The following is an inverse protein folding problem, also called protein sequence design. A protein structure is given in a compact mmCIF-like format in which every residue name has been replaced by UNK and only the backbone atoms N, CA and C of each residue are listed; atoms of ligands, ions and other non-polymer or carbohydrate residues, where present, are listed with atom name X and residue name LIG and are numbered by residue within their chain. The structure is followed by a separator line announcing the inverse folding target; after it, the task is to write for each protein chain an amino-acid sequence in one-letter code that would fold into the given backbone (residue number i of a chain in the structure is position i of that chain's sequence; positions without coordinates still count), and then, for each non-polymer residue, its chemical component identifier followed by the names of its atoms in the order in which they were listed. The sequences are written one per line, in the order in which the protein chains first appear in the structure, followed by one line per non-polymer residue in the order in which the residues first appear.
data_IF_457783710767
#
_entry.id   IF_457783710767
#
_cell.length_a   1.000
_cell.length_b   1.000
_cell.length_c   1.000
_cell.angle_alpha   90.00
_cell.angle_beta   90.00
_cell.angle_gamma   90.00
#
_symmetry.space_group_name_H-M   'P 1'
#
loop_
_entity.id
_entity.type
_entity.pdbx_description
1 polymer ?
#
# COMPACT_ATOMS: atom_id res chain seq x y z
N UNK A 1 -9.89 -9.88 -3.86
CA UNK A 1 -8.57 -9.22 -4.05
C UNK A 1 -8.75 -8.01 -3.31
N UNK A 2 -7.69 -7.16 -2.95
CA UNK A 2 -7.92 -6.03 -2.57
C UNK A 2 -8.98 -4.72 -3.67
N UNK A 3 -9.68 -3.95 -2.82
CA UNK A 3 -10.33 -2.92 -3.64
C UNK A 3 -9.76 -2.50 -5.05
N UNK A 4 -7.89 -1.94 -5.17
CA UNK A 4 -8.00 -1.80 -6.16
C UNK A 4 -7.69 -2.54 -7.68
N UNK A 5 -8.10 -3.56 -7.62
CA UNK A 5 -8.10 -4.93 -8.67
C UNK A 5 -9.10 -5.41 -8.85
N UNK A 6 -10.28 -4.77 -7.82
CA UNK A 6 -11.54 -5.53 -8.74
C UNK A 6 -12.57 -4.71 -9.15
N UNK A 7 -12.91 -5.12 -10.36
CA UNK A 7 -13.64 -3.87 -11.11
C UNK A 7 -14.97 -3.53 -10.05
N UNK A 8 -15.31 -2.04 -10.04
CA UNK A 8 -16.56 -1.50 -8.83
C UNK A 8 -18.24 -1.44 -9.82
N UNK A 9 -17.56 -1.80 -11.39
CA UNK A 9 -19.00 -1.74 -11.99
C UNK A 9 -19.09 -2.97 -12.55
N UNK A 10 -20.44 -3.58 -12.80
CA UNK A 10 -20.83 -4.52 -13.55
C UNK A 10 -22.08 -4.26 -14.81
N UNK A 11 -21.41 -4.19 -16.09
CA UNK A 11 -20.62 -5.41 -16.58
C UNK A 11 -18.84 -4.64 -16.05
N UNK A 12 -17.61 -5.02 -15.82
CA UNK A 12 -16.56 -4.60 -15.05
C UNK A 12 -15.59 -3.91 -16.04
N UNK A 13 -15.42 -2.96 -15.11
CA UNK A 13 -14.98 -1.78 -16.00
C UNK A 13 -13.80 -0.81 -14.33
N UNK A 14 -13.17 -0.29 -15.08
CA UNK A 14 -12.04 0.42 -13.99
C UNK A 14 -12.23 1.89 -14.37
N UNK A 15 -12.92 2.76 -13.51
CA UNK A 15 -13.16 4.18 -13.60
C UNK A 15 -11.87 4.69 -13.53
N UNK A 16 -11.56 5.70 -14.33
CA UNK A 16 -10.40 6.48 -14.37
C UNK A 16 -10.16 6.87 -13.13
N UNK A 17 -8.71 6.83 -12.27
CA UNK A 17 -8.35 7.11 -10.84
C UNK A 17 -7.61 8.15 -10.74
N UNK A 18 -6.99 9.64 -12.06
CA UNK A 18 -6.87 10.66 -12.22
C UNK A 18 -7.48 11.53 -12.65
N UNK A 19 -7.82 12.59 -11.94
CA UNK A 19 -8.75 13.51 -12.73
C UNK A 19 -8.36 14.07 -14.04
N UNK A 20 -6.87 13.89 -14.21
CA UNK A 20 -6.36 15.02 -14.99
C UNK A 20 -5.05 14.17 -15.58
N UNK A 21 -5.11 14.93 -16.99
CA UNK A 21 -3.68 13.90 -17.65
C UNK A 21 -4.27 12.83 -18.97
N UNK A 22 -3.88 13.22 -20.06
CA UNK A 22 -3.97 11.94 -21.02
C UNK A 22 -3.16 10.53 -20.70
N UNK A 23 -4.17 9.41 -20.69
CA UNK A 23 -3.66 8.27 -20.57
C UNK A 23 -2.13 7.96 -21.11
N UNK A 24 -1.03 7.51 -20.76
CA UNK A 24 0.11 7.35 -21.62
C UNK A 24 -0.15 6.52 -22.90
N UNK A 25 -1.00 5.92 -22.56
CA UNK A 25 -2.10 4.59 -23.82
C UNK A 25 -3.22 4.39 -23.76
N UNK A 26 -3.60 4.73 -24.98
CA UNK A 26 -5.77 4.94 -25.19
C UNK A 26 -5.89 3.49 -24.56
N UNK A 27 -7.04 3.10 -23.63
CA UNK A 27 -7.48 1.73 -23.22
C UNK A 27 -7.45 1.06 -24.12
N UNK A 28 -8.40 1.49 -25.46
CA UNK A 28 -8.54 0.77 -26.59
C UNK A 28 -7.49 0.03 -27.36
N UNK A 29 -6.26 1.08 -27.64
CA UNK A 29 -5.01 0.58 -27.70
C UNK A 29 -4.45 -1.13 -26.89
N UNK A 30 -4.73 -0.75 -25.49
CA UNK A 30 -4.27 -1.59 -24.86
C UNK A 30 -5.37 -2.79 -24.81
N UNK A 31 -6.72 -2.50 -24.96
CA UNK A 31 -7.22 -3.77 -25.25
C UNK A 31 -7.26 -4.46 -26.70
N UNK A 32 -6.94 -3.91 -27.51
CA UNK A 32 -6.36 -4.43 -28.82
C UNK A 32 -5.41 -5.54 -28.37
N UNK A 33 -3.94 -5.03 -27.88
CA UNK A 33 -2.87 -5.60 -27.51
C UNK A 33 -3.34 -6.97 -26.73
N UNK A 34 -3.79 -6.88 -25.64
CA UNK A 34 -4.62 -7.34 -24.58
C UNK A 34 -5.23 -8.63 -26.11
N UNK A 35 -6.18 -8.19 -26.48
CA UNK A 35 -6.97 -9.30 -27.41
C UNK A 35 -5.65 -10.09 -28.37
N UNK A 36 -4.87 -9.15 -28.83
CA UNK A 36 -4.19 -9.91 -29.74
C UNK A 36 -3.00 -11.50 -28.97
N UNK A 37 -2.85 -11.07 -27.51
CA UNK A 37 -2.38 -11.91 -26.54
C UNK A 37 -3.25 -12.91 -26.73
N UNK A 38 -4.71 -12.81 -26.00
CA UNK A 38 -5.60 -13.80 -26.24
C UNK A 38 -5.91 -14.82 -27.38
N UNK A 39 -5.87 -14.47 -28.55
CA UNK A 39 -6.45 -14.81 -29.41
C UNK A 39 -4.85 -15.59 -29.96
N UNK A 40 -3.60 -15.16 -29.91
CA UNK A 40 -2.41 -16.29 -29.86
C UNK A 40 -2.00 -17.57 -29.26
N UNK A 41 -2.98 -16.98 -28.23
CA UNK A 41 -3.24 -18.69 -26.73
C UNK A 41 -4.39 -19.07 -27.33
N UNK A 42 -5.21 -19.08 -27.86
CA UNK A 42 -6.40 -19.54 -28.36
C UNK A 42 -7.90 -19.07 -27.15
N UNK A 43 -7.40 -18.07 -26.55
CA UNK A 43 -8.59 -17.70 -25.15
C UNK A 43 -9.86 -16.63 -26.20
N UNK A 44 -10.74 -16.11 -25.40
CA UNK A 44 -11.95 -15.86 -26.54
C UNK A 44 -11.19 -14.56 -25.56
N UNK A 45 -11.29 -13.08 -26.86
CA UNK A 45 -11.62 -12.18 -26.55
C UNK A 45 -12.10 -11.20 -25.34
N UNK A 46 -11.75 -9.84 -25.12
CA UNK A 46 -12.50 -9.45 -24.34
C UNK A 46 -13.11 -7.95 -25.09
N UNK A 47 -13.97 -7.25 -24.12
CA UNK A 47 -14.39 -6.34 -25.12
C UNK A 47 -13.97 -5.14 -23.83
N UNK A 48 -13.54 -5.32 -22.55
CA UNK A 48 -13.23 -4.16 -21.87
C UNK A 48 -12.08 -5.07 -20.63
N UNK A 49 -11.22 -4.64 -20.36
CA UNK A 49 -10.12 -4.70 -19.89
C UNK A 49 -10.26 -5.19 -18.16
N UNK A 50 -11.99 -4.85 -17.78
CA UNK A 50 -12.04 -5.43 -16.35
C UNK A 50 -12.36 -6.56 -16.45
N UNK A 51 -13.00 -7.45 -17.69
CA UNK A 51 -12.81 -8.54 -17.73
C UNK A 51 -12.10 -9.65 -17.77
N UNK A 52 -10.41 -9.14 -17.75
CA UNK A 52 -9.57 -10.39 -17.42
C UNK A 52 -9.53 -10.39 -16.15
N UNK A 53 -10.03 -9.91 -15.03
CA UNK A 53 -10.31 -9.75 -13.38
C UNK A 53 -11.39 -10.04 -12.81
N UNK A 54 -12.26 -9.96 -13.82
CA UNK A 54 -13.60 -10.65 -13.25
C UNK A 54 -13.65 -11.88 -13.06
N UNK A 55 -14.31 -12.33 -12.10
CA UNK A 55 -14.21 -13.96 -11.77
C UNK A 55 -15.57 -14.21 -11.51
N UNK A 56 -16.12 -15.57 -11.76
CA UNK A 56 -17.59 -15.76 -11.21
C UNK A 56 -18.13 -15.00 -9.80
N UNK A 57 -17.03 -15.30 -8.62
CA UNK A 57 -17.66 -14.38 -7.82
C UNK A 57 -16.36 -13.46 -7.45
N UNK A 58 -16.77 -12.19 -6.65
CA UNK A 58 -15.86 -11.20 -6.55
C UNK A 58 -15.88 -10.51 -5.01
N UNK A 59 -14.59 -10.54 -3.87
CA UNK A 59 -14.67 -10.29 -2.81
C UNK A 59 -13.87 -9.38 -2.43
N UNK A 60 -14.33 -8.49 -1.67
CA UNK A 60 -13.23 -7.07 -1.82
C UNK A 60 -12.85 -7.24 -1.02
N UNK A 61 -11.88 -7.60 -0.40
CA UNK A 61 -10.85 -8.03 1.17
C UNK A 61 -9.93 -6.59 1.56
N UNK A 62 -11.09 -5.64 1.90
CA UNK A 62 -10.09 -4.47 2.28
C UNK A 62 -11.23 -3.95 3.56
N UNK A 63 -10.89 -2.77 4.39
CA UNK A 63 -11.59 -1.90 4.93
C UNK A 63 -12.20 -0.64 3.59
N UNK A 64 -13.86 -0.96 4.14
CA UNK A 64 -14.48 0.11 3.19
C UNK A 64 -13.80 1.65 2.79
N UNK A 65 -13.08 2.06 4.18
CA UNK A 65 -12.51 3.31 4.05
C UNK A 65 -11.62 3.65 3.20
N UNK A 66 -10.30 2.38 3.13
CA UNK A 66 -9.68 1.92 2.32
C UNK A 66 -10.00 1.68 0.64
N UNK A 67 -11.16 1.49 0.31
CA UNK A 67 -11.62 1.08 -0.95
C UNK A 67 -11.78 2.21 -1.94
N UNK A 68 -10.71 2.41 -2.62
CA UNK A 68 -10.94 3.33 -3.60
C UNK A 68 -11.82 3.76 -4.59
N UNK A 69 -12.50 2.39 -4.76
CA UNK A 69 -13.39 2.65 -5.58
C UNK A 69 -15.39 2.87 -4.52
N UNK A 70 -14.70 2.90 -3.30
CA UNK A 70 -16.27 2.59 -2.23
C UNK A 70 -17.74 3.18 -2.67
N UNK A 71 -17.66 4.49 -3.41
CA UNK A 71 -18.23 5.24 -3.45
C UNK A 71 -18.78 5.10 -5.43
N UNK A 72 -18.02 4.27 -5.79
CA UNK A 72 -18.63 3.54 -6.74
C UNK A 72 -19.02 2.36 -7.35
N UNK A 73 -18.81 1.51 -6.35
CA UNK A 73 -19.51 0.38 -6.86
C UNK A 73 -20.46 0.08 -5.27
N UNK A 74 -21.25 -1.00 -6.16
CA UNK A 74 -22.51 -1.63 -5.95
C UNK A 74 -21.81 -2.32 -4.45
N UNK A 75 -20.79 -3.36 -4.38
CA UNK A 75 -21.13 -4.37 -3.80
C UNK A 75 -20.06 -3.42 -2.48
N UNK A 76 -20.20 -4.06 -1.46
CA UNK A 76 -19.63 -3.90 -0.42
C UNK A 76 -18.58 -4.52 -0.04
N UNK A 77 -17.09 -3.96 0.26
CA UNK A 77 -16.12 -4.71 0.88
C UNK A 77 -16.60 -5.67 2.32
N UNK A 78 -15.98 -6.95 2.07
CA UNK A 78 -15.85 -7.58 3.01
C UNK A 78 -15.34 -7.50 4.45
N UNK A 79 -14.05 -6.83 4.44
CA UNK A 79 -12.95 -6.63 5.43
C UNK A 79 -11.91 -6.96 5.04
N UNK A 80 -11.08 -6.76 5.84
CA UNK A 80 -9.59 -7.33 5.04
C UNK A 80 -9.84 -9.12 5.85
N UNK A 81 -8.37 -9.89 4.76
CA UNK A 81 -7.97 -10.98 4.33
C UNK A 81 -7.72 -11.93 5.85
N UNK A 82 -7.04 -10.92 6.74
CA UNK A 82 -5.99 -11.84 8.11
C UNK A 82 -6.98 -10.70 9.42
N UNK A 83 -7.15 -11.51 10.15
CA UNK A 83 -7.91 -11.20 11.16
C UNK A 83 -6.92 -9.84 11.60
N UNK A 84 -7.74 -8.52 11.73
CA UNK A 84 -6.80 -7.22 12.22
C UNK A 84 -6.93 -7.42 13.93
N UNK A 85 -5.65 -6.88 14.46
CA UNK A 85 -4.91 -6.97 15.96
C UNK A 85 -6.00 -5.85 16.47
N UNK A 86 -5.87 -6.48 17.68
CA UNK A 86 -7.11 -5.39 18.78
C UNK A 86 -6.30 -3.89 18.83
N UNK A 87 -7.15 -3.20 19.36
CA UNK A 87 -6.54 -1.52 19.59
C UNK A 87 -5.85 -1.16 20.64
N UNK A 88 -4.61 -0.84 20.49
CA UNK A 88 -3.55 -0.95 21.81
C UNK A 88 -3.54 0.40 22.38
N UNK A 89 -3.34 0.52 23.63
CA UNK A 89 -2.73 1.57 24.56
C UNK A 89 -1.53 2.52 23.43
N UNK A 90 -1.95 4.30 23.69
CA UNK A 90 -0.78 4.86 23.12
C UNK A 90 -0.05 4.51 23.73
N UNK A 91 1.58 4.35 22.96
CA UNK A 91 2.44 4.42 23.95
C UNK A 91 3.28 5.62 24.85
N UNK A 92 3.56 5.72 25.94
CA UNK A 92 4.05 6.76 26.66
C UNK A 92 5.42 7.58 26.12
N UNK A 93 6.36 6.82 25.55
CA UNK A 93 7.16 7.61 25.03
C UNK A 93 7.39 7.42 23.43
N UNK A 94 7.53 8.37 22.74
CA UNK A 94 7.82 8.85 21.50
C UNK A 94 8.61 7.93 20.91
N UNK A 95 8.31 7.19 20.24
CA UNK A 95 9.00 5.84 18.86
C UNK A 95 8.59 6.14 17.36
N UNK A 96 9.17 6.58 16.66
CA UNK A 96 8.79 5.87 15.37
C UNK A 96 9.22 4.77 15.26
N UNK A 97 8.49 3.77 14.40
CA UNK A 97 8.68 2.24 13.38
C UNK A 97 9.12 3.02 12.07
N UNK A 98 10.17 2.62 11.17
CA UNK A 98 10.01 2.86 9.66
C UNK A 98 10.53 1.35 8.99
N UNK A 99 9.59 1.06 8.20
CA UNK A 99 9.14 0.12 7.06
C UNK A 99 9.42 0.57 5.97
N UNK A 100 10.30 0.43 5.41
CA UNK A 100 10.61 0.73 4.01
C UNK A 100 11.31 0.27 3.08
N UNK A 101 11.10 0.44 2.01
CA UNK A 101 12.62 -0.05 0.77
C UNK A 101 13.53 0.95 0.61
N UNK A 102 14.36 0.50 0.50
CA UNK A 102 15.54 1.18 -0.04
C UNK A 102 16.30 1.51 -1.50
N UNK A 103 15.21 1.09 -2.37
CA UNK A 103 15.60 1.18 -3.74
C UNK A 103 14.26 2.27 -4.20
N UNK A 104 14.17 2.75 -3.47
CA UNK A 104 13.27 4.38 -3.78
C UNK A 104 13.73 5.60 -3.30
N UNK A 105 14.21 6.57 -4.31
CA UNK A 105 15.03 7.34 -4.27
C UNK A 105 14.54 8.41 -3.35
N UNK A 106 13.45 8.15 -2.68
CA UNK A 106 13.09 9.27 -1.32
C UNK A 106 13.43 9.10 -0.43
N UNK A 107 13.41 7.69 0.02
CA UNK A 107 13.83 6.65 1.06
C UNK A 107 15.00 7.47 1.78
N UNK A 108 16.12 7.23 0.99
CA UNK A 108 17.42 8.05 1.35
C UNK A 108 16.98 9.73 2.02
N UNK A 109 16.14 10.66 1.61
CA UNK A 109 16.20 11.53 2.21
C UNK A 109 15.24 11.63 3.20
N UNK A 110 14.28 10.93 3.42
CA UNK A 110 13.43 10.21 4.32
C UNK A 110 14.18 9.96 5.71
N UNK A 111 15.38 9.01 5.48
CA UNK A 111 15.82 8.46 6.63
C UNK A 111 16.21 9.52 7.28
N UNK A 112 17.44 10.77 6.23
CA UNK A 112 18.58 11.49 6.76
C UNK A 112 17.14 12.55 7.39
N UNK A 113 16.17 12.76 7.15
CA UNK A 113 15.42 13.90 7.87
C UNK A 113 15.41 13.22 9.46
N UNK A 114 14.93 11.94 9.58
CA UNK A 114 14.71 11.46 10.59
C UNK A 114 16.20 11.56 11.65
N UNK A 115 17.07 11.17 10.35
CA UNK A 115 18.39 11.21 11.77
C UNK A 115 18.72 12.92 11.98
N UNK A 116 18.43 13.46 11.39
CA UNK A 116 18.87 15.19 11.37
C UNK A 116 17.68 15.84 13.06
N UNK A 117 16.33 15.17 12.67
CA UNK A 117 15.53 14.97 14.09
C UNK A 117 15.51 14.63 15.33
N UNK A 118 16.81 13.32 15.39
CA UNK A 118 17.12 12.69 16.57
C UNK A 118 15.92 12.27 17.02
N UNK A 119 15.06 11.92 16.14
CA UNK A 119 13.72 10.90 16.97
C UNK A 119 14.36 9.31 17.20
N UNK A 120 13.73 8.92 18.73
CA UNK A 120 13.62 7.90 18.88
C UNK A 120 13.03 6.75 17.67
N UNK A 121 14.27 5.92 17.03
CA UNK A 121 13.72 5.56 16.27
C UNK A 121 14.50 4.19 16.10
N UNK A 122 13.35 3.28 15.28
CA UNK A 122 13.66 1.51 14.82
C UNK A 122 13.13 1.46 13.33
N UNK A 123 13.83 0.47 12.58
CA UNK A 123 13.57 0.83 11.47
C UNK A 123 13.89 -0.84 10.83
N UNK A 124 13.21 -1.06 9.65
CA UNK A 124 13.58 -2.16 8.74
C UNK A 124 13.31 -1.70 7.61
N UNK A 125 14.47 -1.86 6.93
CA UNK A 125 14.51 -1.09 5.71
C UNK A 125 14.78 -2.54 4.21
N UNK A 126 13.98 -2.55 3.77
CA UNK A 126 13.90 -3.98 2.55
C UNK A 126 15.32 -3.64 1.48
N UNK A 127 15.85 -4.54 1.39
CA UNK A 127 16.78 -4.40 0.44
C UNK A 127 18.18 -3.40 0.92
N UNK A 128 18.18 -3.04 2.02
CA UNK A 128 19.04 -1.98 2.32
C UNK A 128 20.85 -2.82 2.61
N UNK A 129 21.91 -1.95 1.70
CA UNK A 129 23.02 -2.43 1.96
C UNK A 129 23.55 -2.49 3.48
N UNK A 130 24.34 -3.32 3.81
CA UNK A 130 25.05 -3.35 4.93
C UNK A 130 25.81 -2.14 5.56
N UNK A 131 26.17 -1.16 4.75
CA UNK A 131 26.91 0.08 5.00
C UNK A 131 25.44 0.73 5.04
N UNK A 132 24.22 0.60 4.28
CA UNK A 132 23.33 1.79 5.26
C UNK A 132 22.64 1.53 6.22
N UNK A 133 22.33 -0.20 6.51
CA UNK A 133 22.32 -0.28 8.19
C UNK A 133 23.10 0.14 8.78
N UNK A 134 24.32 -0.50 8.60
CA UNK A 134 25.57 0.42 9.68
C UNK A 134 25.52 1.66 10.13
N UNK A 135 24.94 2.33 8.90
CA UNK A 135 25.23 4.46 8.96
C UNK A 135 24.07 4.81 10.17
N UNK A 136 22.99 4.26 9.56
CA UNK A 136 21.89 4.43 10.54
C UNK A 136 22.28 3.75 11.83
N UNK A 137 22.53 2.59 11.98
CA UNK A 137 23.15 2.31 13.44
C UNK A 137 24.00 3.11 14.34
N UNK A 138 24.85 3.52 13.33
CA UNK A 138 25.94 4.84 13.87
C UNK A 138 24.81 5.84 14.57
N UNK A 139 24.32 6.35 13.99
CA UNK A 139 23.26 7.35 13.85
C UNK A 139 22.29 7.34 15.11
N UNK A 140 22.28 5.78 15.88
CA UNK A 140 21.36 5.87 17.09
C UNK A 140 20.13 5.06 16.74
N UNK A 141 20.18 4.97 15.23
CA UNK A 141 18.86 3.72 15.40
C UNK A 141 19.19 2.14 15.65
N UNK A 142 17.76 1.83 16.25
CA UNK A 142 17.62 0.05 16.14
C UNK A 142 17.34 -0.12 14.57
N UNK A 143 18.25 -0.80 14.17
CA UNK A 143 17.96 -1.68 12.68
C UNK A 143 18.21 -3.06 12.47
N UNK A 144 16.61 -3.52 12.28
CA UNK A 144 16.59 -4.77 11.92
C UNK A 144 17.16 -5.63 10.29
N UNK A 145 17.56 -6.66 10.47
CA UNK A 145 18.17 -7.34 9.42
C UNK A 145 17.16 -8.10 8.94
N UNK A 146 16.27 -8.62 9.37
CA UNK A 146 15.10 -9.21 9.00
C UNK A 146 14.10 -8.65 9.12
N UNK A 147 12.45 -9.01 8.35
CA UNK A 147 11.52 -7.76 8.57
C UNK A 147 10.86 -8.43 10.26
N UNK A 148 10.99 -7.69 11.38
CA UNK A 148 10.19 -8.43 12.50
C UNK A 148 9.02 -7.97 12.84
N UNK A 149 8.13 -8.93 13.54
CA UNK A 149 7.10 -9.01 13.27
C UNK A 149 6.21 -7.66 13.73
N UNK A 150 5.50 -7.25 12.25
CA UNK A 150 4.59 -5.83 12.26
C UNK A 150 3.95 -5.30 13.84
N UNK A 151 3.25 -6.25 14.23
CA UNK A 151 2.40 -5.89 15.44
C UNK A 151 2.74 -5.43 16.25
N UNK A 152 4.23 -6.51 16.52
CA UNK A 152 4.83 -6.03 17.97
C UNK A 152 6.16 -4.74 17.90
N UNK A 153 6.10 -4.65 17.18
CA UNK A 153 6.82 -3.14 16.57
C UNK A 153 5.72 -2.07 17.13
N UNK A 154 4.50 -2.37 16.04
CA UNK A 154 3.54 -1.17 15.92
C UNK A 154 3.05 -1.19 17.70
N UNK A 155 3.12 -1.87 18.46
CA UNK A 155 2.55 -1.89 19.94
C UNK A 155 3.29 -0.70 20.98
N UNK A 156 4.84 -0.72 20.31
CA UNK A 156 5.89 0.12 20.74
C UNK A 156 5.94 1.27 19.95
N UNK A 157 5.50 1.24 18.90
CA UNK A 157 5.78 2.64 17.97
C UNK A 157 4.67 3.46 17.97
N UNK A 158 4.71 5.12 18.54
CA UNK A 158 3.66 5.99 18.58
C UNK A 158 3.62 6.06 17.00
N UNK A 159 4.24 6.62 15.86
CA UNK A 159 4.46 6.21 14.75
C UNK A 159 4.82 5.33 13.91
N UNK A 160 4.20 4.82 12.62
CA UNK A 160 4.78 4.33 11.67
C UNK A 160 5.02 5.18 10.46
N UNK A 161 6.23 4.97 9.55
CA UNK A 161 6.34 5.73 8.65
C UNK A 161 6.73 4.57 7.72
N UNK A 162 5.77 4.19 6.75
CA UNK A 162 6.05 3.73 5.77
C UNK A 162 5.42 3.30 4.31
N UNK A 163 5.26 2.49 3.14
CA UNK A 163 5.07 2.88 2.06
C UNK A 163 3.24 3.36 1.49
N UNK A 164 2.84 2.69 2.51
CA UNK A 164 1.30 2.49 2.50
C UNK A 164 0.68 1.19 1.64
N UNK A 165 1.28 0.11 1.71
CA UNK A 165 0.72 -1.30 1.18
C UNK A 165 -0.31 -1.30 2.18
N UNK A 166 -1.81 -2.31 1.53
CA UNK A 166 -2.80 -2.25 2.53
C UNK A 166 -2.45 -2.74 3.55
N UNK A 167 -1.79 -3.96 3.56
CA UNK A 167 -1.58 -4.82 5.41
C UNK A 167 -1.12 -4.15 6.72
N UNK A 168 -0.02 -2.98 6.08
CA UNK A 168 0.82 -2.46 6.84
C UNK A 168 -0.03 -1.40 7.27
N UNK A 169 -1.23 -0.42 6.43
CA UNK A 169 -1.92 0.54 6.49
C UNK A 169 -2.73 -0.36 7.36
N UNK A 170 -4.25 -1.29 6.71
CA UNK A 170 -4.88 -1.84 7.80
C UNK A 170 -4.33 -2.25 9.32
N UNK A 171 -3.48 -2.91 9.69
CA UNK A 171 -2.65 -3.29 10.55
C UNK A 171 -2.57 -1.95 11.54
N UNK A 172 -1.94 -0.85 10.71
CA UNK A 172 -1.47 0.04 11.62
C UNK A 172 -3.04 1.01 12.11
N UNK A 173 -3.65 0.72 11.35
CA UNK A 173 -4.80 1.55 11.28
C UNK A 173 -5.56 0.61 12.58
N UNK A 174 -6.05 -0.32 12.58
CA UNK A 174 -6.63 -1.44 13.39
C UNK A 174 -6.14 -1.09 15.34
N UNK A 175 -5.01 -0.84 15.20
CA UNK A 175 -4.24 -0.66 16.18
C UNK A 175 -4.10 0.94 16.86
N UNK A 176 -4.76 1.77 16.10
CA UNK A 176 -5.03 2.99 16.41
C UNK A 176 -3.14 3.82 16.50
N UNK A 177 -2.57 3.29 15.47
CA UNK A 177 -1.29 3.73 14.99
C UNK A 177 -0.95 5.08 14.58
N UNK A 178 -0.35 5.85 14.48
CA UNK A 178 -0.72 6.90 14.02
C UNK A 178 0.56 6.85 12.75
N UNK A 179 0.35 7.29 11.57
CA UNK A 179 1.28 6.89 9.93
C UNK A 179 1.30 7.94 9.17
N UNK A 180 2.87 7.54 9.06
CA UNK A 180 3.34 8.47 7.84
C UNK A 180 3.58 7.89 6.67
N UNK A 181 2.89 8.87 5.72
CA UNK A 181 3.10 7.33 4.60
C UNK A 181 4.09 8.36 3.49
N UNK A 182 4.75 7.42 3.11
CA UNK A 182 5.59 7.60 1.89
C UNK A 182 5.47 6.44 0.47
N UNK A 183 4.54 7.05 0.00
CA UNK A 183 4.11 6.50 -1.52
C UNK A 183 4.57 6.05 -2.40
N UNK A 184 5.27 4.85 -3.32
CA UNK A 184 5.98 4.93 -4.41
C UNK A 184 5.29 4.73 -5.90
N UNK A 185 4.12 4.89 -5.88
CA UNK A 185 3.16 3.82 -6.96
C UNK A 185 1.59 4.59 -6.84
N UNK A 186 0.73 4.41 -7.41
CA UNK A 186 -0.50 5.10 -7.33
C UNK A 186 -1.25 4.28 -6.70
N UNK A 187 -1.27 2.89 -6.63
CA UNK A 187 -2.31 2.48 -5.44
C UNK A 187 -1.75 3.03 -3.97
N UNK A 188 -0.47 3.24 -3.29
CA UNK A 188 0.07 3.68 -2.36
C UNK A 188 -0.51 5.04 -2.38
N UNK A 189 -0.36 5.78 -3.26
CA UNK A 189 -0.82 7.46 -3.10
C UNK A 189 -2.14 7.50 -3.10
N UNK A 190 -3.06 6.78 -3.43
CA UNK A 190 -4.35 6.35 -3.53
C UNK A 190 -4.68 6.16 -1.79
N UNK A 191 -4.61 4.79 -1.10
CA UNK A 191 -4.61 4.91 -0.13
C UNK A 191 -4.11 5.79 0.93
N UNK A 192 -2.85 6.44 0.88
CA UNK A 192 -2.89 7.67 1.05
C UNK A 192 -3.74 8.49 1.22
N UNK A 193 -4.38 8.89 0.41
CA UNK A 193 -5.54 9.96 0.29
C UNK A 193 -6.59 9.63 1.38
N UNK A 194 -7.08 8.01 0.64
CA UNK A 194 -8.35 7.92 1.86
C UNK A 194 -8.15 7.72 3.10
N UNK A 195 -6.56 7.08 3.81
CA UNK A 195 -6.17 7.60 4.88
C UNK A 195 -6.08 8.88 5.94
N UNK A 196 -6.37 10.19 4.77
CA UNK A 196 -6.48 11.39 4.93
C UNK A 196 -7.74 11.53 5.91
N UNK A 197 -9.10 11.51 5.17
CA UNK A 197 -10.49 11.75 5.13
C UNK A 197 -11.19 11.66 6.39
#
# INVERSE_FOLDING_TARGET
GDGFVVPPHDPPVFPPLRAHGAPIKPVDEITSDVNALLTKRGQPQVERLGQLVAGDAQVITTLPELDIYNDSRKQKAAGPLDELPAVRPIPAEPKLFIYLAADFNNTRKMLQAVVNAKVPAEAFIRSASPELRDALRKAGMIVHDTPPPLEERLREATVVLHHGGMGTLETALAMGCAQLLLPRHLEQSLNSRNLKA
#
